data_IF_197052747674
#
_entry.id   IF_197052747674
#
_cell.length_a   1.000
_cell.length_b   1.000
_cell.length_c   1.000
_cell.angle_alpha   90.00
_cell.angle_beta   90.00
_cell.angle_gamma   90.00
#
_symmetry.space_group_name_H-M   'P 1'
#
loop_
_entity.id
_entity.type
_entity.pdbx_description
1 polymer ?
#
# COMPACT_ATOMS: atom_id res chain seq x y z
N UNK A 1 -16.71 28.76 27.25
CA UNK A 1 -16.76 27.48 27.73
C UNK A 1 -17.34 27.08 25.75
N UNK A 2 -16.72 27.76 24.73
CA UNK A 2 -17.52 27.22 23.49
C UNK A 2 -16.04 27.05 22.82
N UNK A 3 -14.95 27.04 22.73
CA UNK A 3 -13.30 26.90 22.25
C UNK A 3 -13.16 25.85 22.54
N UNK A 4 -13.25 25.26 23.62
CA UNK A 4 -12.87 23.90 23.89
C UNK A 4 -13.28 22.99 23.46
N UNK A 5 -15.06 22.88 22.86
CA UNK A 5 -15.67 21.85 22.88
C UNK A 5 -15.73 21.84 21.21
N UNK A 6 -15.11 22.76 20.26
CA UNK A 6 -14.91 22.95 18.93
C UNK A 6 -13.52 21.77 18.24
N UNK A 7 -12.76 22.36 19.21
CA UNK A 7 -11.48 21.61 19.12
C UNK A 7 -11.25 20.13 19.25
N UNK A 8 -12.24 19.58 20.19
CA UNK A 8 -12.22 18.27 21.00
C UNK A 8 -13.56 17.42 19.46
N UNK A 9 -14.29 18.27 18.88
CA UNK A 9 -14.98 17.28 18.03
C UNK A 9 -14.18 17.57 16.43
N UNK A 10 -13.40 18.57 16.13
CA UNK A 10 -12.62 18.38 14.94
C UNK A 10 -11.45 17.47 14.86
N UNK A 11 -11.05 17.18 16.18
CA UNK A 11 -9.89 15.85 16.34
C UNK A 11 -10.89 14.72 16.74
N UNK A 12 -12.04 14.30 17.26
CA UNK A 12 -12.94 13.28 16.88
C UNK A 12 -12.57 12.34 15.06
N UNK A 13 -13.43 13.89 14.58
CA UNK A 13 -13.26 13.32 12.74
C UNK A 13 -12.04 13.16 12.03
N UNK A 14 -11.34 14.19 12.46
CA UNK A 14 -9.87 14.34 11.90
C UNK A 14 -9.26 12.81 12.22
N UNK A 15 -9.20 12.04 13.80
CA UNK A 15 -8.95 10.98 14.09
C UNK A 15 -10.13 9.85 12.75
N UNK A 16 -11.54 9.71 13.02
CA UNK A 16 -12.42 9.10 11.79
C UNK A 16 -11.86 8.84 11.07
N UNK A 17 -11.55 10.25 10.26
CA UNK A 17 -10.55 10.11 8.70
C UNK A 17 -9.95 9.51 7.88
N UNK A 18 -8.78 9.67 9.47
CA UNK A 18 -7.40 9.27 9.45
C UNK A 18 -6.95 8.17 9.54
N UNK A 19 -7.95 7.25 10.42
CA UNK A 19 -7.45 6.10 11.17
C UNK A 19 -7.28 4.91 10.03
N UNK A 20 -8.49 4.94 8.98
CA UNK A 20 -8.60 3.50 7.84
C UNK A 20 -7.26 4.24 6.89
N UNK A 21 -7.12 5.67 6.90
CA UNK A 21 -5.68 6.08 5.84
C UNK A 21 -4.70 5.57 6.19
N UNK A 22 -4.59 5.78 7.76
CA UNK A 22 -3.06 5.76 7.99
C UNK A 22 -3.14 3.62 8.12
N UNK A 23 -3.77 3.35 8.43
CA UNK A 23 -3.65 1.82 8.53
C UNK A 23 -3.40 0.85 6.88
N UNK A 24 -4.09 1.71 5.89
CA UNK A 24 -3.41 1.24 4.85
C UNK A 24 -2.21 2.34 4.47
N UNK A 25 -1.81 3.18 4.49
CA UNK A 25 -0.11 3.87 4.41
C UNK A 25 0.85 2.76 5.02
N UNK A 26 0.36 2.52 6.21
CA UNK A 26 1.45 1.23 7.13
C UNK A 26 1.14 0.07 6.11
N UNK A 27 0.61 -0.27 5.68
CA UNK A 27 0.28 -2.11 5.45
C UNK A 27 1.13 -1.80 3.72
N UNK A 28 0.75 -0.68 3.06
CA UNK A 28 1.33 -0.14 1.97
C UNK A 28 2.81 -0.55 1.75
N UNK A 29 3.17 0.24 3.60
CA UNK A 29 4.86 0.88 3.51
C UNK A 29 5.49 -1.14 3.61
N UNK A 30 4.76 -1.75 4.51
CA UNK A 30 5.47 -3.09 4.90
C UNK A 30 4.96 -4.11 3.70
N UNK A 31 3.95 -3.87 2.52
CA UNK A 31 4.02 -5.00 1.67
C UNK A 31 5.23 -4.66 0.59
N UNK A 32 5.20 -3.06 0.56
CA UNK A 32 6.55 -2.68 0.04
C UNK A 32 8.03 -2.82 0.34
N UNK A 33 8.23 -3.92 0.98
CA UNK A 33 9.05 -4.07 1.26
C UNK A 33 9.98 -4.80 1.08
N UNK A 34 11.54 -5.38 1.60
CA UNK A 34 12.02 -6.73 0.90
C UNK A 34 11.48 -7.52 1.73
N UNK A 35 11.66 -7.71 3.07
CA UNK A 35 10.71 -8.75 4.04
C UNK A 35 9.83 -9.44 3.58
N UNK A 36 8.74 -8.75 3.24
CA UNK A 36 7.97 -8.89 2.80
C UNK A 36 7.44 -9.43 1.48
N UNK A 37 8.07 -9.47 -0.26
CA UNK A 37 8.53 -9.51 -1.07
C UNK A 37 9.62 -11.22 -0.36
N UNK A 38 10.76 -11.17 0.49
CA UNK A 38 11.15 -12.55 0.71
C UNK A 38 10.09 -13.34 0.99
N UNK A 39 9.71 -13.24 1.82
CA UNK A 39 8.50 -13.88 2.61
C UNK A 39 7.40 -14.99 1.56
N UNK A 40 6.80 -14.00 0.58
CA UNK A 40 5.65 -14.00 0.11
C UNK A 40 6.22 -14.99 -1.12
N UNK A 41 7.72 -15.18 -1.85
CA UNK A 41 8.61 -15.71 -2.66
C UNK A 41 8.64 -17.17 -2.25
N UNK A 42 8.95 -16.98 -0.91
CA UNK A 42 9.41 -18.16 -0.72
C UNK A 42 8.31 -19.32 0.29
N UNK A 43 7.34 -18.55 0.29
CA UNK A 43 6.01 -19.42 0.40
C UNK A 43 6.03 -20.20 0.00
N UNK A 44 4.95 -21.76 0.53
CA UNK A 44 4.75 -22.81 -0.28
C UNK A 44 3.72 -22.99 -1.08
N UNK A 45 3.87 -22.93 -2.43
CA UNK A 45 2.86 -22.71 -3.62
C UNK A 45 2.82 -21.45 -4.16
N UNK A 46 3.48 -20.52 -4.13
CA UNK A 46 3.85 -19.53 -4.80
C UNK A 46 4.13 -19.50 -6.48
N UNK A 47 3.62 -19.62 -7.33
CA UNK A 47 3.45 -19.70 -9.06
C UNK A 47 4.93 -19.38 -9.61
N UNK A 48 5.98 -20.27 -10.10
CA UNK A 48 6.79 -20.24 -10.78
C UNK A 48 6.58 -19.34 -11.98
N UNK A 49 7.83 -18.85 -12.58
CA UNK A 49 7.73 -17.65 -13.64
C UNK A 49 7.58 -18.55 -15.11
N UNK A 50 6.63 -18.70 -15.37
CA UNK A 50 6.54 -19.45 -16.75
C UNK A 50 7.75 -18.96 -17.88
N UNK A 51 8.38 -17.89 -17.49
CA UNK A 51 9.76 -17.33 -18.52
C UNK A 51 10.58 -17.67 -18.40
N UNK A 52 11.03 -18.36 -17.19
CA UNK A 52 12.63 -18.49 -16.58
C UNK A 52 13.04 -18.06 -15.41
N UNK A 53 11.97 -16.48 -14.79
CA UNK A 53 12.84 -16.06 -13.42
C UNK A 53 12.90 -17.26 -12.37
N UNK A 54 13.79 -17.88 -11.61
CA UNK A 54 14.10 -17.86 -10.82
C UNK A 54 13.39 -17.60 -9.42
N UNK A 55 12.85 -17.87 -8.13
CA UNK A 55 12.85 -17.45 -6.89
C UNK A 55 13.74 -16.31 -6.48
N UNK A 56 14.86 -17.07 -6.74
CA UNK A 56 15.74 -15.72 -6.24
C UNK A 56 16.04 -15.01 -7.56
N UNK A 57 15.98 -14.99 -8.71
CA UNK A 57 16.60 -13.56 -9.80
C UNK A 57 14.81 -12.78 -8.99
N UNK A 58 13.47 -13.18 -9.26
CA UNK A 58 12.82 -12.12 -8.35
C UNK A 58 12.68 -11.55 -7.06
N UNK A 59 13.79 -12.10 -6.26
CA UNK A 59 13.80 -11.14 -5.50
C UNK A 59 14.76 -11.03 -5.71
N UNK A 60 16.04 -10.78 -6.42
CA UNK A 60 17.21 -9.98 -6.53
C UNK A 60 16.64 -8.94 -7.26
N UNK A 61 15.78 -9.12 -8.69
CA UNK A 61 15.58 -8.06 -9.92
C UNK A 61 14.31 -7.42 -9.10
N UNK A 62 13.39 -7.97 -8.51
CA UNK A 62 12.32 -7.25 -7.90
C UNK A 62 12.46 -5.95 -6.70
N UNK A 63 13.75 -6.20 -5.87
CA UNK A 63 14.32 -5.19 -4.79
C UNK A 63 14.28 -3.94 -5.76
N UNK A 64 15.39 -4.30 -6.27
CA UNK A 64 15.74 -2.53 -7.27
C UNK A 64 14.23 -1.86 -7.46
N UNK A 65 12.97 -2.13 -7.84
CA UNK A 65 11.97 -1.74 -8.00
C UNK A 65 11.34 -0.72 -6.58
N UNK A 66 11.81 -2.18 -5.69
CA UNK A 66 11.57 -1.08 -4.03
C UNK A 66 12.25 -0.18 -3.63
N UNK A 67 13.41 -0.48 -4.04
CA UNK A 67 14.15 0.43 -3.88
C UNK A 67 14.48 1.95 -4.47
N UNK A 68 13.87 2.02 -5.79
CA UNK A 68 13.59 2.70 -6.43
C UNK A 68 12.52 4.08 -6.06
N UNK A 69 11.31 2.92 -5.79
CA UNK A 69 10.02 3.40 -5.12
C UNK A 69 10.30 4.60 -3.94
N UNK A 70 11.32 4.02 -3.08
CA UNK A 70 11.46 5.35 -1.75
C UNK A 70 12.69 5.93 -1.98
N UNK A 71 13.57 5.66 -2.34
CA UNK A 71 14.68 6.13 -2.95
C UNK A 71 14.86 7.54 -3.39
N UNK A 72 15.83 8.58 -3.70
CA UNK A 72 15.86 10.14 -4.07
C UNK A 72 16.47 10.12 -5.73
N UNK A 73 16.12 8.29 -6.29
CA UNK A 73 16.79 8.41 -7.44
C UNK A 73 16.48 8.33 -9.08
N UNK A 74 16.12 8.78 -9.88
CA UNK A 74 15.59 8.78 -11.07
C UNK A 74 15.56 7.69 -11.55
N UNK A 75 15.16 7.13 -13.04
CA UNK A 75 14.63 5.68 -13.36
C UNK A 75 15.99 5.58 -13.85
N UNK A 76 16.44 6.64 -14.21
CA UNK A 76 18.05 6.17 -14.69
C UNK A 76 18.77 4.64 -14.32
N UNK A 77 18.19 4.66 -12.81
CA UNK A 77 18.97 3.63 -11.86
C UNK A 77 18.43 2.16 -12.61
N UNK A 78 16.77 2.30 -13.07
CA UNK A 78 16.27 0.94 -13.36
C UNK A 78 16.83 1.14 -15.25
N UNK A 79 16.96 1.96 -15.53
CA UNK A 79 17.13 1.94 -16.85
C UNK A 79 18.58 0.80 -17.92
N UNK A 80 19.28 0.66 -17.02
CA UNK A 80 20.42 0.42 -17.41
C UNK A 80 20.84 -1.28 -16.67
N UNK A 81 19.51 -1.46 -15.70
CA UNK A 81 19.91 -2.85 -15.35
C UNK A 81 19.62 -3.50 -16.58
N UNK A 82 20.07 -5.26 -16.69
CA UNK A 82 20.33 -6.08 -17.47
C UNK A 82 20.02 -7.62 -16.90
N UNK A 83 19.27 -8.13 -17.73
CA UNK A 83 19.01 -9.56 -17.25
C UNK A 83 20.08 -10.49 -18.13
N UNK A 84 20.40 -11.79 -17.91
CA UNK A 84 21.29 -12.59 -18.90
C UNK A 84 19.96 -13.03 -20.11
N UNK A 85 20.73 -13.21 -21.39
CA UNK A 85 19.74 -13.36 -22.40
C UNK A 85 19.09 -14.32 -22.81
N UNK A 86 19.09 -15.57 -21.88
CA UNK A 86 18.46 -16.67 -21.75
C UNK A 86 17.01 -16.22 -20.64
N UNK A 87 16.85 -15.25 -20.20
CA UNK A 87 15.94 -14.73 -19.57
C UNK A 87 15.20 -13.50 -19.83
N UNK A 88 15.78 -13.08 -21.04
CA UNK A 88 14.95 -12.13 -21.42
C UNK A 88 13.89 -12.00 -22.72
N UNK A 89 12.80 -11.09 -22.48
CA UNK A 89 11.64 -11.09 -23.44
C UNK A 89 12.16 -11.26 -24.60
N UNK A 90 11.18 -11.87 -26.03
CA UNK A 90 11.74 -11.95 -26.62
C UNK A 90 10.43 -11.50 -28.16
N UNK A 91 10.43 -10.97 -29.19
CA UNK A 91 11.40 -10.64 -30.32
C UNK A 91 12.59 -10.15 -30.15
N UNK A 92 13.16 -10.79 -31.12
CA UNK A 92 15.09 -10.10 -30.50
C UNK A 92 15.03 -8.97 -31.30
N UNK A 93 14.58 -8.27 -31.73
CA UNK A 93 15.09 -6.75 -32.81
C UNK A 93 14.93 -5.62 -31.75
N UNK A 94 14.19 -5.57 -31.20
CA UNK A 94 14.97 -5.03 -29.20
C UNK A 94 15.40 -5.38 -28.03
N UNK A 95 15.92 -6.31 -28.39
CA UNK A 95 16.81 -7.28 -27.22
C UNK A 95 18.15 -6.97 -27.31
N UNK A 96 18.97 -6.18 -27.98
CA UNK A 96 20.41 -5.53 -27.89
C UNK A 96 21.21 -6.06 -26.53
N UNK A 97 20.59 -5.42 -25.89
CA UNK A 97 20.74 -4.64 -24.18
C UNK A 97 20.78 -5.87 -23.33
N UNK A 98 19.32 -6.91 -23.42
CA UNK A 98 18.31 -7.45 -22.49
C UNK A 98 18.12 -6.57 -21.59
N UNK A 99 17.70 -5.72 -21.17
CA UNK A 99 17.40 -4.87 -20.10
C UNK A 99 16.48 -5.13 -18.86
N UNK A 100 16.44 -4.83 -17.79
CA UNK A 100 15.28 -5.61 -16.86
C UNK A 100 13.79 -4.93 -17.28
N UNK A 101 14.07 -3.86 -17.49
CA UNK A 101 12.44 -3.13 -17.52
C UNK A 101 12.61 -2.46 -18.93
N UNK A 102 11.52 -2.02 -19.80
CA UNK A 102 11.36 -1.83 -20.96
C UNK A 102 11.05 -0.30 -20.76
N UNK A 103 10.97 0.95 -21.69
CA UNK A 103 10.54 2.28 -21.62
C UNK A 103 9.17 2.29 -21.01
N UNK A 104 7.88 1.38 -21.37
CA UNK A 104 7.01 2.10 -20.36
C UNK A 104 6.66 1.09 -18.77
N UNK A 105 7.41 0.09 -19.24
CA UNK A 105 7.43 -0.56 -17.13
C UNK A 105 8.42 0.67 -16.26
N UNK A 106 9.02 1.32 -16.96
CA UNK A 106 10.25 2.14 -16.33
C UNK A 106 9.13 3.34 -16.07
N UNK A 107 8.53 4.09 -16.78
CA UNK A 107 7.18 5.24 -16.89
C UNK A 107 6.54 4.84 -15.89
N UNK A 108 5.90 3.35 -15.73
CA UNK A 108 5.15 3.10 -14.99
C UNK A 108 5.65 2.85 -13.52
N UNK A 109 6.73 2.62 -13.69
CA UNK A 109 7.33 2.77 -11.82
C UNK A 109 7.41 4.20 -11.20
N UNK A 110 7.66 5.28 -12.29
CA UNK A 110 7.78 6.58 -11.87
C UNK A 110 6.30 6.82 -12.14
N UNK A 111 5.19 6.45 -12.26
CA UNK A 111 3.87 6.89 -12.15
C UNK A 111 4.01 6.54 -10.11
N UNK A 112 4.23 5.11 -10.17
CA UNK A 112 4.24 4.74 -8.94
C UNK A 112 4.66 5.21 -7.81
N UNK A 113 5.75 5.67 -7.99
CA UNK A 113 6.75 6.29 -7.33
C UNK A 113 6.23 7.81 -6.96
N UNK A 114 5.59 8.61 -7.98
CA UNK A 114 4.77 9.67 -7.69
C UNK A 114 3.85 9.75 -6.78
N UNK A 115 2.82 8.63 -7.26
CA UNK A 115 1.57 8.12 -6.22
C UNK A 115 1.74 8.17 -4.99
N UNK A 116 3.45 7.06 -3.96
CA UNK A 116 3.39 6.61 -3.48
C UNK A 116 3.90 8.14 -2.58
N UNK A 117 4.82 8.81 -3.08
CA UNK A 117 5.75 9.91 -2.80
C UNK A 117 3.68 10.65 -2.05
N UNK A 118 2.94 10.96 -2.93
CA UNK A 118 2.01 11.58 -2.49
C UNK A 118 1.05 11.09 -1.24
N UNK A 119 1.04 10.25 -1.33
CA UNK A 119 0.08 9.06 -0.50
C UNK A 119 0.97 8.93 1.12
N UNK A 120 2.07 8.84 0.99
CA UNK A 120 3.38 8.70 2.63
C UNK A 120 3.08 10.61 2.55
N UNK A 121 3.36 11.50 1.64
CA UNK A 121 3.52 13.39 2.48
C UNK A 121 2.13 13.54 2.73
N UNK A 122 0.61 12.63 2.50
CA UNK A 122 -0.25 12.89 2.90
C UNK A 122 -0.43 11.84 4.17
N UNK A 123 0.19 10.98 4.57
CA UNK A 123 -0.11 10.18 5.78
C UNK A 123 0.89 11.07 6.61
N UNK A 124 2.06 11.83 6.54
CA UNK A 124 2.78 12.70 7.62
C UNK A 124 2.08 13.93 8.10
N UNK A 125 1.62 14.85 7.07
CA UNK A 125 0.54 15.42 7.50
C UNK A 125 -0.31 15.32 8.08
N UNK A 126 -1.12 14.14 7.96
CA UNK A 126 -2.30 13.70 8.83
C UNK A 126 -1.66 12.84 9.87
N UNK A 127 -0.61 12.35 10.20
CA UNK A 127 -0.22 11.94 11.14
C UNK A 127 0.32 13.49 12.29
N UNK A 128 1.36 14.50 11.73
CA UNK A 128 1.20 15.45 12.48
C UNK A 128 0.00 16.67 12.54
N UNK A 129 -0.39 16.55 11.88
CA UNK A 129 -1.91 17.46 12.25
C UNK A 129 -2.54 16.76 13.63
N UNK A 130 -2.79 15.09 13.67
CA UNK A 130 -3.44 14.54 14.60
C UNK A 130 -2.58 14.93 15.99
N UNK A 131 -1.15 14.82 15.90
CA UNK A 131 -0.32 14.72 16.95
C UNK A 131 -0.31 16.21 17.38
N UNK A 132 -0.56 17.21 16.80
CA UNK A 132 0.07 19.01 17.55
C UNK A 132 -1.43 18.77 18.26
N UNK A 133 -2.76 18.46 17.37
CA UNK A 133 -3.97 18.37 18.01
C UNK A 133 -4.13 17.66 19.38
N UNK A 134 -3.56 16.43 19.61
CA UNK A 134 -3.88 15.67 20.50
C UNK A 134 -2.68 16.36 21.72
N UNK A 135 -1.46 17.04 21.47
CA UNK A 135 -0.88 17.80 22.20
C UNK A 135 -1.73 18.99 22.85
N UNK A 136 -2.45 20.22 21.92
CA UNK A 136 -3.23 20.67 22.55
C UNK A 136 -4.02 20.77 23.48
N UNK A 137 -4.93 18.94 23.36
CA UNK A 137 -6.02 18.94 23.91
C UNK A 137 -5.94 18.16 25.20
N UNK A 138 -4.41 17.50 25.24
CA UNK A 138 -3.81 16.53 26.10
C UNK A 138 -5.13 16.69 27.50
N UNK A 139 -5.17 17.94 27.92
CA UNK A 139 -5.49 18.16 29.58
C UNK A 139 -7.26 18.16 29.43
N UNK A 140 -8.09 18.05 28.61
CA UNK A 140 -9.34 17.98 28.30
C UNK A 140 -10.52 16.56 28.77
N UNK A 141 -10.98 16.33 29.72
CA UNK A 141 -11.54 15.33 29.64
C UNK A 141 -12.61 14.92 28.85
N UNK A 142 -13.14 16.17 27.50
CA UNK A 142 -14.01 16.33 26.91
C UNK A 142 -13.17 15.86 25.28
N UNK A 143 -11.70 16.15 25.55
CA UNK A 143 -11.13 15.93 24.85
C UNK A 143 -10.28 14.03 24.56
N UNK A 144 -10.12 13.36 25.49
CA UNK A 144 -10.24 12.18 25.34
C UNK A 144 -11.48 11.25 25.32
N UNK A 145 -12.79 11.99 25.36
CA UNK A 145 -13.69 11.35 24.88
C UNK A 145 -13.63 11.40 23.41
N UNK A 146 -13.58 12.80 23.14
CA UNK A 146 -13.25 12.51 21.29
C UNK A 146 -12.38 12.04 20.66
N UNK A 147 -11.38 12.14 21.02
CA UNK A 147 -10.27 10.86 20.18
C UNK A 147 -10.74 9.47 20.54
N UNK A 148 -11.54 9.10 21.52
CA UNK A 148 -11.66 7.80 22.20
C UNK A 148 -12.97 7.26 20.92
N UNK A 149 -14.32 7.82 20.85
CA UNK A 149 -15.45 8.37 20.17
C UNK A 149 -14.53 8.24 18.59
N UNK A 150 -13.76 8.71 18.03
CA UNK A 150 -12.57 8.84 16.67
C UNK A 150 -12.25 7.97 16.48
N UNK A 151 -11.53 7.36 17.52
CA UNK A 151 -10.77 5.54 17.29
C UNK A 151 -11.80 4.92 17.22
N UNK A 152 -12.98 4.39 17.29
CA UNK A 152 -14.30 3.72 17.63
C UNK A 152 -15.17 4.30 16.28
N UNK A 153 -15.25 5.06 15.50
CA UNK A 153 -15.53 5.49 14.33
C UNK A 153 -14.39 4.70 13.43
N UNK A 154 -13.53 5.70 13.29
CA UNK A 154 -12.52 5.31 12.52
C UNK A 154 -12.15 3.40 12.13
N UNK A 155 -11.93 2.99 13.32
CA UNK A 155 -12.23 1.47 13.73
C UNK A 155 -13.58 0.72 12.75
N UNK A 156 -14.48 1.76 12.69
CA UNK A 156 -16.04 0.84 12.44
C UNK A 156 -15.62 0.96 11.00
N UNK A 157 -15.05 2.57 10.24
CA UNK A 157 -15.63 2.66 9.30
C UNK A 157 -14.43 2.10 8.23
N UNK A 158 -13.30 1.68 9.10
CA UNK A 158 -12.07 0.68 8.21
C UNK A 158 -12.57 -0.68 8.11
N UNK A 159 -13.35 -1.29 9.13
CA UNK A 159 -14.01 -2.45 8.92
C UNK A 159 -15.00 -2.37 8.04
N UNK A 160 -16.39 -1.58 7.85
CA UNK A 160 -16.82 -1.40 6.83
C UNK A 160 -16.51 -1.44 5.35
N UNK A 161 -15.06 -0.27 5.25
CA UNK A 161 -14.80 -0.13 4.06
C UNK A 161 -13.75 -1.75 3.72
N UNK A 162 -13.26 -2.42 4.40
CA UNK A 162 -12.60 -3.36 4.52
C UNK A 162 -13.22 -4.50 3.73
N UNK A 163 -14.47 -5.01 4.76
CA UNK A 163 -15.82 -5.54 4.05
C UNK A 163 -15.81 -5.47 2.77
N UNK A 164 -16.58 -3.93 2.06
CA UNK A 164 -16.83 -3.84 1.23
C UNK A 164 -16.37 -4.25 0.61
N UNK A 165 -14.95 -3.47 0.06
CA UNK A 165 -13.62 -4.09 -0.73
C UNK A 165 -13.38 -5.81 -0.95
N UNK A 166 -13.63 -6.61 -0.13
CA UNK A 166 -13.46 -7.71 -0.09
C UNK A 166 -14.40 -8.48 -0.75
N UNK A 167 -16.07 -8.07 -0.86
CA UNK A 167 -17.19 -8.40 -1.29
C UNK A 167 -16.71 -8.38 -2.60
N UNK A 168 -16.00 -7.26 -3.55
CA UNK A 168 -16.28 -6.46 -4.44
C UNK A 168 -14.79 -7.18 -5.15
N UNK A 169 -13.93 -7.54 -4.44
CA UNK A 169 -12.83 -8.33 -4.79
C UNK A 169 -13.15 -9.94 -5.19
N UNK A 170 -14.02 -10.45 -4.50
CA UNK A 170 -14.05 -11.71 -4.85
C UNK A 170 -15.27 -11.76 -5.58
N UNK A 171 -16.19 -10.60 -5.87
CA UNK A 171 -17.12 -11.06 -6.94
C UNK A 171 -16.73 -10.80 -8.29
N UNK A 172 -15.73 -9.74 -8.52
CA UNK A 172 -14.98 -9.26 -9.87
C UNK A 172 -14.03 -9.20 -9.78
N UNK A 173 -13.02 -9.70 -9.14
CA UNK A 173 -11.32 -9.69 -9.10
C UNK A 173 -10.57 -8.37 -10.61
N UNK A 174 -11.08 -8.76 -11.53
CA UNK A 174 -10.44 -8.31 -12.43
C UNK A 174 -11.06 -7.21 -12.93
N UNK A 175 -12.41 -6.50 -12.94
CA UNK A 175 -13.00 -5.29 -13.02
C UNK A 175 -12.18 -4.23 -11.24
N UNK A 176 -12.10 -4.87 -10.39
CA UNK A 176 -11.71 -3.77 -9.12
C UNK A 176 -10.49 -4.02 -9.22
N UNK A 177 -9.29 -5.11 -9.75
CA UNK A 177 -7.84 -4.38 -10.48
C UNK A 177 -7.97 -3.06 -10.90
N UNK A 178 -8.78 -3.56 -12.01
CA UNK A 178 -8.95 -2.14 -12.96
C UNK A 178 -9.31 -1.01 -12.71
N UNK A 179 -10.33 -1.16 -12.19
CA UNK A 179 -10.85 0.11 -11.55
C UNK A 179 -10.03 1.00 -10.48
N UNK A 180 -9.14 0.06 -9.76
CA UNK A 180 -8.51 0.35 -8.44
C UNK A 180 -6.96 1.27 -9.36
N UNK A 181 -6.53 0.92 -10.70
CA UNK A 181 -5.29 1.14 -11.12
C UNK A 181 -5.82 2.73 -12.19
N UNK A 182 -7.07 2.62 -12.41
CA UNK A 182 -7.43 3.89 -13.25
C UNK A 182 -7.72 5.37 -12.53
N UNK A 183 -8.26 4.71 -11.09
CA UNK A 183 -7.60 6.03 -10.70
C UNK A 183 -6.99 6.98 -10.07
N UNK A 184 -5.48 5.90 -10.05
CA UNK A 184 -3.92 6.60 -10.11
C UNK A 184 -3.24 6.85 -11.58
N UNK A 185 -3.95 5.62 -12.78
CA UNK A 185 -2.90 5.61 -13.33
C UNK A 185 -3.81 6.12 -15.47
N UNK A 186 -2.99 6.09 -15.57
CA UNK A 186 -3.79 6.61 -17.61
C UNK A 186 -4.34 5.68 -17.66
N UNK A 187 -4.93 5.50 -18.87
CA UNK A 187 -5.59 4.38 -19.28
C UNK A 187 -4.44 3.63 -19.94
N UNK A 188 -3.91 2.41 -20.61
CA UNK A 188 -2.84 1.95 -20.93
C UNK A 188 -1.27 2.00 -20.48
N UNK A 189 -1.19 2.78 -19.58
CA UNK A 189 -0.14 2.83 -18.77
C UNK A 189 0.42 1.74 -17.91
N UNK A 190 -0.53 1.15 -17.53
CA UNK A 190 0.03 0.11 -16.32
C UNK A 190 -0.40 -1.47 -16.68
N UNK A 191 -0.85 -1.78 -17.63
CA UNK A 191 -1.19 -2.91 -18.26
C UNK A 191 -0.20 -3.55 -19.23
N UNK A 192 0.47 -4.97 -19.05
CA UNK A 192 1.69 -5.32 -19.33
C UNK A 192 1.47 -6.86 -19.79
N UNK A 193 2.47 -7.02 -20.53
CA UNK A 193 2.35 -8.55 -21.26
C UNK A 193 3.12 -9.52 -20.06
N UNK A 194 2.51 -10.45 -20.22
CA UNK A 194 2.78 -11.38 -18.75
C UNK A 194 4.29 -12.16 -19.41
N UNK A 195 4.75 -11.69 -20.40
CA UNK A 195 6.61 -12.03 -20.67
C UNK A 195 7.11 -10.39 -20.00
N UNK A 196 6.40 -9.39 -19.56
CA UNK A 196 7.09 -8.22 -19.20
C UNK A 196 7.85 -8.18 -17.65
N UNK A 197 9.32 -7.89 -18.06
CA UNK A 197 9.58 -8.00 -16.12
C UNK A 197 8.84 -8.11 -15.31
N UNK A 198 8.70 -6.93 -15.63
CA UNK A 198 7.75 -6.20 -13.82
C UNK A 198 6.58 -7.30 -13.69
N UNK A 199 5.54 -7.65 -14.57
CA UNK A 199 4.56 -8.94 -14.71
C UNK A 199 5.18 -10.25 -14.25
N UNK A 200 6.38 -10.01 -14.77
CA UNK A 200 7.44 -11.71 -13.85
C UNK A 200 7.85 -11.67 -12.69
N UNK A 201 7.62 -10.49 -12.27
CA UNK A 201 8.52 -9.90 -11.27
C UNK A 201 7.36 -9.68 -10.05
N UNK A 202 6.51 -8.91 -10.31
CA UNK A 202 4.92 -8.74 -9.41
C UNK A 202 4.03 -9.15 -10.14
N UNK A 203 4.37 -10.84 -9.86
CA UNK A 203 2.67 -11.43 -10.74
C UNK A 203 1.22 -11.39 -10.28
N UNK A 204 0.15 -11.65 -11.07
CA UNK A 204 -1.32 -11.10 -10.09
C UNK A 204 -1.57 -12.21 -8.94
N UNK A 205 -0.95 -12.68 -8.57
CA UNK A 205 -1.20 -13.88 -7.76
C UNK A 205 -0.30 -13.10 -6.41
N UNK A 206 0.88 -12.27 -6.62
CA UNK A 206 1.32 -11.32 -5.55
C UNK A 206 0.62 -10.68 -5.29
N UNK A 207 -0.62 -9.88 -6.33
CA UNK A 207 -1.80 -8.80 -6.30
C UNK A 207 -2.16 -9.27 -5.73
N UNK A 208 -3.14 -10.17 -5.40
CA UNK A 208 -3.60 -11.06 -4.44
C UNK A 208 -3.78 -11.62 -3.00
N UNK A 209 -2.36 -11.37 -3.15
CA UNK A 209 -1.72 -12.17 -1.29
C UNK A 209 -1.58 -10.93 -0.84
N UNK A 210 -1.12 -9.43 -1.36
CA UNK A 210 -1.02 -8.35 -1.07
C UNK A 210 -2.50 -7.63 -1.01
N UNK A 211 -3.54 -7.97 -1.53
CA UNK A 211 -4.93 -7.68 -1.43
C UNK A 211 -5.81 -8.29 0.06
N UNK A 212 -5.25 -8.98 0.61
CA UNK A 212 -5.59 -10.33 1.55
C UNK A 212 -4.25 -9.73 2.53
N UNK A 213 -3.10 -9.66 2.39
CA UNK A 213 -2.58 -8.80 3.73
C UNK A 213 -2.90 -7.25 4.05
N UNK A 214 -3.40 -6.52 3.10
CA UNK A 214 -3.78 -5.14 3.50
C UNK A 214 -4.86 -5.12 4.06
N UNK A 215 -6.00 -6.07 3.56
CA UNK A 215 -7.24 -5.91 4.14
C UNK A 215 -7.07 -6.62 5.39
N UNK A 216 -6.62 -7.77 5.97
CA UNK A 216 -6.12 -8.36 7.19
C UNK A 216 -5.75 -7.51 8.51
N UNK A 217 -4.41 -7.22 7.51
CA UNK A 217 -3.95 -5.94 8.43
C UNK A 217 -4.68 -4.40 9.11
N UNK A 218 -5.51 -3.96 8.00
CA UNK A 218 -6.50 -2.92 7.99
C UNK A 218 -7.42 -3.23 9.34
N UNK A 219 -8.48 -4.47 9.05
CA UNK A 219 -9.29 -5.37 9.59
C UNK A 219 -9.01 -5.73 11.11
N UNK A 220 -7.45 -6.67 11.25
CA UNK A 220 -6.84 -6.53 12.61
C UNK A 220 -6.71 -5.21 13.66
N UNK A 221 -6.00 -4.32 12.89
CA UNK A 221 -5.85 -3.11 13.45
C UNK A 221 -6.85 -2.23 13.99
N UNK A 222 -8.02 -2.62 13.17
CA UNK A 222 -9.13 -1.88 13.55
C UNK A 222 -9.96 -2.44 14.69
N UNK A 223 -9.51 -3.71 14.68
CA UNK A 223 -10.36 -4.57 15.66
C UNK A 223 -9.97 -4.28 17.00
N UNK A 224 -8.42 -4.56 16.83
CA UNK A 224 -7.35 -4.26 18.37
C UNK A 224 -7.74 -2.65 18.40
N UNK A 225 -7.67 -1.71 18.00
CA UNK A 225 -8.16 0.00 17.96
C UNK A 225 -9.35 -0.07 18.76
N UNK A 226 -10.27 -1.05 18.30
CA UNK A 226 -11.85 -0.93 18.51
C UNK A 226 -12.07 -1.73 20.62
N UNK A 227 -11.07 -2.82 20.52
CA UNK A 227 -11.16 -3.23 21.63
C UNK A 227 -10.64 -2.33 22.78
N UNK A 228 -9.26 -1.73 22.59
CA UNK A 228 -8.42 -0.74 23.40
C UNK A 228 -8.99 0.15 23.84
N UNK A 229 -10.13 0.85 22.91
CA UNK A 229 -10.60 2.02 23.02
C UNK A 229 -11.92 1.87 23.91
N UNK A 230 -12.82 0.78 23.56
CA UNK A 230 -13.55 -0.02 24.34
C UNK A 230 -13.60 -0.36 26.12
N UNK A 231 -12.05 -1.02 26.19
CA UNK A 231 -11.33 -1.03 27.43
C UNK A 231 -10.68 0.24 28.06
N UNK A 232 -10.33 0.97 27.66
CA UNK A 232 -10.66 2.88 28.22
C UNK A 232 -11.53 3.30 28.45
N UNK A 233 -12.64 2.99 28.37
CA UNK A 233 -14.58 3.55 28.39
C UNK A 233 -14.28 2.50 29.73
N UNK A 234 -14.58 1.44 29.58
CA UNK A 234 -14.77 1.21 31.05
C UNK A 234 -13.26 1.47 32.47
N UNK A 235 -12.54 1.34 32.43
CA UNK A 235 -11.90 2.25 33.81
C UNK A 235 -11.94 3.47 33.48
N UNK A 236 -12.77 4.44 33.06
CA UNK A 236 -12.88 5.65 33.11
C UNK A 236 -14.12 6.32 33.47
N UNK A 237 -15.17 5.01 33.56
CA UNK A 237 -16.99 4.91 34.38
C UNK A 237 -16.70 4.55 35.91
#
# INVERSE_FOLDING_TARGET
MTKGRGIGQAIGWLITLALPFMLVAASVRLLLSHEFLRLEYQRPGFPADPYGFTTQDRLDYGTHAIDFLFGSADSSKLADLQIPPQKCWQPADAAANCLLFNANELRHLEDVKHVLTAVFALAAVCALATAALLYAAWSGASAKRQIRTGLQRGACLTLAAVLTLAVMAVAAWDSAFDQFHEIFFAAGTWRFPYSDSLIRLYPEQLFVDASFFIGGFCAGGAVVILLLSSLWERRGA
#
